data_IF_819469496619
#
_entry.id   IF_819469496619
#
_cell.length_a   1.000
_cell.length_b   1.000
_cell.length_c   1.000
_cell.angle_alpha   90.00
_cell.angle_beta   90.00
_cell.angle_gamma   90.00
#
_symmetry.space_group_name_H-M   'P 1'
#
loop_
_entity.id
_entity.type
_entity.pdbx_description
1 polymer ?
#
# COMPACT_ATOMS: atom_id res chain seq x y z
N UNK A 1 5.10 4.34 -17.43
CA UNK A 1 4.13 5.42 -16.99
C UNK A 1 2.49 4.51 -16.85
N UNK A 2 1.64 4.99 -16.02
CA UNK A 2 0.46 3.81 -16.20
C UNK A 2 -0.40 5.02 -16.36
N UNK A 3 -1.57 5.44 -17.03
CA UNK A 3 -2.48 6.63 -16.59
C UNK A 3 -4.07 6.02 -16.68
N UNK A 4 -5.06 6.59 -16.48
CA UNK A 4 -6.37 6.32 -15.85
C UNK A 4 -6.73 8.00 -16.35
N UNK A 5 -8.12 7.56 -17.34
CA UNK A 5 -8.80 8.92 -17.69
C UNK A 5 -10.60 8.29 -17.19
N UNK A 6 -11.12 9.24 -16.36
CA UNK A 6 -12.30 8.68 -16.11
C UNK A 6 -13.01 7.47 -16.44
N UNK A 7 -11.97 6.38 -15.53
CA UNK A 7 -11.99 5.18 -15.76
C UNK A 7 -13.15 4.41 -14.74
N UNK A 8 -13.93 4.10 -15.12
CA UNK A 8 -15.64 3.28 -14.38
C UNK A 8 -15.93 2.05 -14.81
N UNK A 9 -16.04 1.56 -13.54
CA UNK A 9 -16.53 -0.11 -13.64
C UNK A 9 -17.84 -0.17 -12.98
N UNK A 10 -19.12 -0.03 -13.81
CA UNK A 10 -20.20 -0.60 -13.02
C UNK A 10 -20.47 -2.19 -13.14
N UNK A 11 -21.15 -2.92 -12.16
CA UNK A 11 -22.22 -3.91 -11.98
C UNK A 11 -23.56 -3.84 -11.46
N UNK A 12 -24.25 -3.97 -12.83
CA UNK A 12 -25.95 -3.46 -12.65
C UNK A 12 -26.08 -1.78 -12.45
N UNK A 13 -26.47 -1.67 -11.05
CA UNK A 13 -26.53 -0.79 -10.47
C UNK A 13 -25.28 0.38 -9.24
N UNK A 14 -24.63 -1.01 -9.19
CA UNK A 14 -22.99 -0.42 -8.33
C UNK A 14 -21.93 -0.07 -8.85
N UNK A 15 -21.47 0.55 -8.84
CA UNK A 15 -20.31 1.67 -9.56
C UNK A 15 -19.28 0.30 -8.30
N UNK A 16 -18.74 -0.02 -8.87
CA UNK A 16 -16.92 -0.71 -8.06
C UNK A 16 -15.87 0.06 -8.18
N UNK A 17 -15.37 0.91 -9.50
CA UNK A 17 -14.78 1.77 -9.60
C UNK A 17 -15.37 3.11 -10.79
N UNK A 18 -15.73 4.52 -10.21
CA UNK A 18 -16.12 5.64 -10.85
C UNK A 18 -15.08 6.79 -10.69
N UNK A 19 -15.26 6.96 -11.91
CA UNK A 19 -14.28 8.02 -12.81
C UNK A 19 -13.26 8.59 -12.12
N UNK A 20 -12.30 6.90 -12.37
CA UNK A 20 -11.27 6.90 -11.17
C UNK A 20 -9.69 8.00 -12.26
N UNK A 21 -9.39 8.58 -12.55
CA UNK A 21 -8.36 9.46 -12.77
C UNK A 21 -7.15 9.60 -12.10
N UNK A 22 -6.25 8.27 -12.12
CA UNK A 22 -4.18 8.42 -11.57
C UNK A 22 -3.34 8.12 -12.75
N UNK A 23 -2.52 8.58 -11.83
CA UNK A 23 -1.28 8.30 -12.83
C UNK A 23 0.09 8.10 -11.78
N UNK A 24 0.43 7.00 -12.10
CA UNK A 24 1.66 6.12 -11.66
C UNK A 24 2.93 6.22 -13.06
N UNK A 25 3.98 6.95 -12.32
CA UNK A 25 5.18 7.40 -13.63
C UNK A 25 6.11 6.80 -13.49
N UNK A 26 6.85 5.99 -14.23
CA UNK A 26 7.93 5.30 -14.39
C UNK A 26 8.97 5.14 -13.00
N UNK A 27 9.19 4.22 -13.03
CA UNK A 27 9.82 3.98 -11.76
C UNK A 27 9.79 3.81 -10.36
N UNK A 28 7.94 4.63 -10.08
CA UNK A 28 7.59 5.20 -9.38
C UNK A 28 7.13 3.91 -8.51
N UNK A 29 6.80 3.33 -6.92
CA UNK A 29 5.98 2.59 -6.69
C UNK A 29 4.50 2.84 -6.17
N UNK A 30 3.37 3.12 -6.74
CA UNK A 30 2.37 3.36 -6.44
C UNK A 30 1.23 2.80 -5.55
N UNK A 31 1.35 3.47 -4.06
CA UNK A 31 0.15 2.74 -3.47
C UNK A 31 -1.03 3.14 -3.55
N UNK A 32 -1.81 2.22 -4.19
CA UNK A 32 -3.56 2.47 -3.84
C UNK A 32 -4.38 1.92 -2.90
N UNK A 33 -4.39 2.92 -1.89
CA UNK A 33 -5.20 2.52 -0.52
C UNK A 33 -6.56 2.68 -0.47
N UNK A 34 -6.96 1.39 0.15
CA UNK A 34 -8.51 1.71 0.31
C UNK A 34 -8.74 0.58 1.13
N UNK A 35 -9.97 0.63 1.61
CA UNK A 35 -11.31 -0.43 2.52
C UNK A 35 -11.50 -1.58 1.93
N UNK A 36 -11.48 -2.78 2.38
CA UNK A 36 -12.45 -3.72 1.73
C UNK A 36 -13.38 -3.12 0.93
N UNK A 37 -13.50 -3.76 -0.27
CA UNK A 37 -14.40 -3.47 -1.31
C UNK A 37 -14.69 -2.06 -2.02
N UNK A 38 -13.51 -1.49 -2.04
CA UNK A 38 -13.15 -0.18 -2.19
C UNK A 38 -13.19 -0.02 -3.42
N UNK A 39 -12.51 -1.13 -4.42
CA UNK A 39 -12.77 -1.32 -5.79
C UNK A 39 -11.12 -1.45 -6.12
N UNK A 40 -10.01 -1.47 -5.48
CA UNK A 40 -8.98 -1.87 -5.90
C UNK A 40 -8.64 -2.73 -6.39
N UNK A 41 -9.07 -4.37 -6.30
CA UNK A 41 -9.36 -5.38 -7.14
C UNK A 41 -9.60 -5.04 -8.78
N UNK A 42 -11.00 -4.40 -8.52
CA UNK A 42 -11.67 -4.24 -9.96
C UNK A 42 -10.65 -3.09 -11.02
N UNK A 43 -10.51 -2.22 -10.36
CA UNK A 43 -9.68 -1.62 -11.05
C UNK A 43 -7.88 -1.81 -11.49
N UNK A 44 -7.48 -2.84 -10.78
CA UNK A 44 -6.32 -3.43 -11.09
C UNK A 44 -6.28 -4.13 -12.32
N UNK A 45 -7.98 -5.15 -12.08
CA UNK A 45 -8.04 -6.23 -13.00
C UNK A 45 -8.42 -5.35 -14.69
N UNK A 46 -9.14 -3.94 -14.57
CA UNK A 46 -9.29 -3.62 -15.83
C UNK A 46 -7.96 -3.07 -16.27
N UNK A 47 -6.66 -2.50 -15.59
CA UNK A 47 -5.19 -2.32 -15.76
C UNK A 47 -4.82 -3.34 -16.51
N UNK A 48 -4.76 -4.76 -16.19
CA UNK A 48 -4.95 -5.39 -16.45
C UNK A 48 -5.28 -6.48 -18.05
N UNK A 49 -6.46 -5.38 -18.33
CA UNK A 49 -6.88 -6.22 -19.67
C UNK A 49 -7.79 -7.31 -18.79
N UNK A 50 -8.16 -7.40 -17.84
CA UNK A 50 -8.55 -8.97 -17.10
C UNK A 50 -10.23 -8.70 -17.46
N UNK A 51 -11.01 -7.55 -17.61
CA UNK A 51 -12.19 -7.00 -17.40
C UNK A 51 -11.95 -5.39 -18.17
N UNK A 52 -13.29 -5.34 -18.97
CA UNK A 52 -13.71 -4.33 -19.65
C UNK A 52 -14.26 -3.38 -18.95
N UNK A 53 -13.37 -1.81 -18.58
CA UNK A 53 -14.43 -0.79 -18.35
C UNK A 53 -15.54 -0.46 -19.08
N UNK A 54 -16.43 -0.34 -18.49
CA UNK A 54 -18.10 0.44 -18.88
C UNK A 54 -17.55 1.80 -19.24
N UNK A 55 -16.56 2.74 -18.92
CA UNK A 55 -16.73 3.83 -19.92
C UNK A 55 -15.00 4.00 -19.21
N UNK A 56 -14.28 5.10 -19.87
CA UNK A 56 -12.98 6.15 -19.55
C UNK A 56 -11.66 5.11 -20.73
N UNK A 57 -10.52 5.54 -20.07
CA UNK A 57 -9.26 4.92 -20.88
C UNK A 57 -8.20 4.57 -19.83
N UNK A 58 -7.61 4.03 -20.43
CA UNK A 58 -6.10 3.35 -19.98
C UNK A 58 -5.30 3.41 -20.65
N UNK A 59 -4.27 4.54 -20.57
CA UNK A 59 -2.94 4.69 -20.97
C UNK A 59 -1.68 3.84 -20.10
N UNK A 60 -0.61 2.93 -21.23
CA UNK A 60 0.57 2.52 -20.44
C UNK A 60 1.76 3.33 -21.74
N UNK A 61 2.25 4.15 -20.94
CA UNK A 61 3.43 5.34 -21.38
C UNK A 61 2.67 5.78 -23.12
N UNK A 62 1.67 7.10 -22.58
CA UNK A 62 0.96 7.60 -23.32
C UNK A 62 -0.17 7.12 -24.56
N UNK A 63 0.25 5.21 -24.67
CA UNK A 63 -0.44 4.09 -26.10
C UNK A 63 -1.72 3.86 -24.63
N UNK A 64 -3.26 3.74 -25.67
CA UNK A 64 -3.96 3.16 -25.19
C UNK A 64 -4.12 1.72 -25.19
N UNK A 65 -4.48 1.24 -24.08
CA UNK A 65 -4.44 -0.21 -23.55
C UNK A 65 -5.33 -1.23 -24.35
N UNK A 66 -6.03 -0.73 -25.45
CA UNK A 66 -6.60 -1.63 -26.53
C UNK A 66 -5.70 -1.32 -27.91
N UNK A 67 -4.79 -0.67 -27.94
CA UNK A 67 -3.76 -0.59 -29.06
C UNK A 67 -2.31 -1.35 -28.57
N UNK A 68 -2.24 -1.61 -27.32
CA UNK A 68 -0.98 -2.57 -26.99
C UNK A 68 -0.99 -4.09 -27.95
N UNK A 69 0.11 -4.00 -28.22
CA UNK A 69 0.44 -5.50 -28.63
C UNK A 69 0.52 -6.92 -27.49
N UNK A 70 0.12 -7.38 -28.09
CA UNK A 70 0.43 -9.05 -27.26
C UNK A 70 1.80 -9.08 -26.62
N UNK A 71 3.02 -8.80 -27.44
CA UNK A 71 4.21 -8.79 -26.62
C UNK A 71 4.55 -8.06 -25.57
N UNK A 72 3.30 -6.58 -25.83
CA UNK A 72 3.78 -5.77 -24.19
C UNK A 72 3.71 -6.58 -23.27
N UNK A 73 2.40 -6.98 -23.04
CA UNK A 73 2.35 -7.94 -21.75
C UNK A 73 3.30 -9.63 -21.12
N UNK A 74 4.67 -9.15 -21.93
CA UNK A 74 5.75 -10.08 -21.53
C UNK A 74 6.31 -9.02 -20.32
N UNK A 75 6.11 -7.56 -20.70
CA UNK A 75 7.11 -6.83 -19.84
C UNK A 75 6.07 -6.24 -18.10
N UNK A 76 5.17 -7.18 -18.47
CA UNK A 76 3.92 -7.07 -17.63
C UNK A 76 4.17 -8.24 -16.15
N UNK A 77 4.51 -7.92 -14.96
CA UNK A 77 4.35 -9.09 -14.08
C UNK A 77 3.17 -8.24 -13.11
N UNK A 78 2.30 -10.00 -12.69
CA UNK A 78 1.30 -9.28 -11.76
C UNK A 78 0.90 -10.29 -10.80
N UNK A 79 0.30 -10.02 -9.50
CA UNK A 79 -0.37 -11.16 -8.32
C UNK A 79 -1.68 -10.06 -8.39
N UNK A 80 -2.75 -10.83 -8.59
CA UNK A 80 -3.91 -10.35 -8.23
C UNK A 80 -4.80 -11.50 -7.73
N UNK A 81 -5.73 -11.41 -6.24
CA UNK A 81 -6.06 -12.01 -5.08
C UNK A 81 -4.92 -13.62 -4.84
N UNK A 82 -5.26 -14.75 -5.37
CA UNK A 82 -4.46 -15.56 -4.76
C UNK A 82 -3.39 -16.04 -5.76
N UNK A 83 -2.17 -16.38 -5.23
CA UNK A 83 -1.13 -17.47 -6.28
C UNK A 83 -1.88 -18.24 -6.78
N UNK A 84 -1.80 -18.57 -8.06
CA UNK A 84 -2.38 -19.30 -8.66
C UNK A 84 -0.99 -20.33 -9.34
N UNK A 85 -0.57 -20.95 -8.33
CA UNK A 85 0.16 -22.28 -8.65
C UNK A 85 -0.23 -23.55 -8.68
N UNK A 86 0.73 -24.31 -9.29
CA UNK A 86 -0.42 -25.96 -9.33
C UNK A 86 0.29 -26.91 -8.27
N UNK A 87 -0.63 -26.88 -7.34
CA UNK A 87 -0.59 -27.74 -6.38
C UNK A 87 0.65 -28.88 -6.03
N UNK A 88 -0.10 -29.55 -6.85
CA UNK A 88 0.81 -30.91 -6.80
C UNK A 88 2.72 -30.33 -7.37
N UNK A 89 2.68 -29.65 -7.82
CA UNK A 89 4.48 -29.13 -8.34
C UNK A 89 5.00 -28.83 -7.24
N UNK A 90 5.88 -29.09 -7.11
CA UNK A 90 7.14 -28.42 -6.41
C UNK A 90 6.92 -26.82 -6.65
N UNK A 91 7.73 -26.54 -5.99
CA UNK A 91 8.28 -24.52 -6.23
C UNK A 91 8.94 -24.21 -7.17
N UNK A 92 9.93 -25.30 -7.12
CA UNK A 92 10.98 -25.23 -8.58
C UNK A 92 10.02 -25.42 -9.71
N UNK A 93 9.78 -26.49 -9.77
CA UNK A 93 8.74 -27.32 -11.18
C UNK A 93 7.41 -25.70 -11.36
N UNK A 94 6.83 -25.25 -10.60
CA UNK A 94 6.24 -23.89 -10.72
C UNK A 94 7.15 -22.96 -11.61
N UNK A 95 8.13 -22.69 -11.01
CA UNK A 95 9.21 -21.61 -11.23
C UNK A 95 9.62 -21.46 -12.64
N UNK A 96 9.62 -22.90 -13.33
CA UNK A 96 10.53 -23.40 -14.41
C UNK A 96 9.62 -23.01 -15.63
N UNK A 97 8.18 -23.76 -15.17
CA UNK A 97 6.92 -23.89 -16.14
C UNK A 97 6.90 -22.31 -16.23
N UNK A 98 6.52 -21.43 -15.59
CA UNK A 98 5.63 -20.26 -15.66
C UNK A 98 7.30 -19.47 -16.46
N UNK A 99 8.34 -19.88 -16.21
CA UNK A 99 9.76 -19.53 -16.82
C UNK A 99 9.67 -19.38 -18.23
N UNK A 100 9.32 -20.80 -18.52
CA UNK A 100 9.32 -21.38 -19.85
C UNK A 100 7.98 -19.77 -20.44
N UNK A 101 6.86 -20.24 -19.89
CA UNK A 101 5.53 -19.47 -20.60
C UNK A 101 6.40 -17.95 -20.93
N UNK A 102 6.43 -17.57 -19.90
CA UNK A 102 7.51 -16.34 -20.06
C UNK A 102 8.31 -15.80 -21.38
N UNK A 103 8.65 -17.24 -22.12
CA UNK A 103 9.92 -17.25 -22.78
C UNK A 103 11.15 -16.96 -22.68
N UNK A 104 11.38 -17.32 -21.10
CA UNK A 104 12.53 -17.32 -20.30
C UNK A 104 13.58 -17.89 -21.30
N UNK A 105 15.10 -17.62 -21.80
CA UNK A 105 16.20 -18.90 -22.46
C UNK A 105 16.17 -19.63 -21.30
N UNK A 106 16.50 -21.19 -22.12
CA UNK A 106 16.60 -22.44 -21.25
C UNK A 106 18.02 -22.31 -19.78
N UNK A 107 18.86 -21.17 -20.76
CA UNK A 107 20.07 -21.28 -20.28
C UNK A 107 19.93 -20.12 -18.81
N UNK A 108 18.47 -19.35 -18.93
CA UNK A 108 18.93 -18.20 -17.90
C UNK A 108 18.08 -18.80 -16.60
N UNK A 109 16.98 -19.99 -17.12
CA UNK A 109 16.19 -20.17 -15.82
C UNK A 109 16.43 -20.64 -14.71
N UNK A 110 17.61 -21.15 -14.63
CA UNK A 110 18.53 -21.91 -13.64
C UNK A 110 18.78 -20.44 -12.61
N UNK A 111 19.28 -19.81 -13.34
CA UNK A 111 19.79 -18.65 -12.89
C UNK A 111 18.65 -17.43 -12.04
N UNK A 112 17.85 -17.33 -12.79
CA UNK A 112 16.58 -16.27 -12.11
C UNK A 112 15.89 -16.93 -11.47
N UNK A 113 15.59 -18.70 -11.26
CA UNK A 113 15.00 -19.52 -10.24
C UNK A 113 16.21 -19.15 -8.74
N UNK A 114 17.15 -19.29 -8.90
CA UNK A 114 18.24 -18.95 -7.83
C UNK A 114 18.14 -17.60 -7.57
N UNK A 115 17.98 -16.84 -8.26
CA UNK A 115 17.95 -15.33 -7.53
C UNK A 115 16.61 -15.32 -6.69
N UNK A 116 15.25 -15.62 -7.69
CA UNK A 116 14.36 -15.07 -7.16
C UNK A 116 13.67 -15.58 -5.68
N UNK A 117 14.22 -16.88 -5.50
CA UNK A 117 14.19 -17.54 -4.16
C UNK A 117 15.10 -17.08 -2.98
N UNK A 118 16.13 -16.92 -3.72
CA UNK A 118 16.71 -16.14 -2.35
C UNK A 118 16.18 -15.43 -2.00
N UNK A 119 15.66 -13.88 -2.86
CA UNK A 119 15.25 -12.90 -2.53
C UNK A 119 14.13 -12.88 -1.77
N UNK A 120 13.19 -13.75 -1.65
CA UNK A 120 12.25 -13.84 -1.32
C UNK A 120 12.30 -15.52 0.11
N UNK A 121 13.25 -15.72 0.49
CA UNK A 121 13.28 -16.94 1.48
C UNK A 121 12.87 -18.14 0.91
N UNK A 122 12.88 -18.50 -0.36
CA UNK A 122 12.49 -19.82 -0.97
C UNK A 122 13.33 -20.74 -1.28
N UNK A 123 14.24 -20.47 -0.48
CA UNK A 123 15.71 -21.77 -1.06
C UNK A 123 15.27 -23.01 -0.53
N UNK A 124 14.63 -22.75 0.98
CA UNK A 124 14.51 -23.90 1.69
C UNK A 124 12.55 -24.59 1.48
N UNK A 125 12.05 -24.42 0.49
CA UNK A 125 10.82 -24.89 0.29
C UNK A 125 11.63 -25.16 -1.02
N UNK A 126 12.13 -24.89 -2.35
CA UNK A 126 12.19 -25.60 -3.71
C UNK A 126 11.62 -26.55 -3.90
N UNK A 127 11.68 -27.44 -3.29
CA UNK A 127 11.38 -28.90 -3.68
C UNK A 127 10.27 -29.66 -2.93
N UNK A 128 9.51 -28.27 -1.91
CA UNK A 128 8.25 -28.71 -1.43
C UNK A 128 7.34 -28.41 -2.18
N UNK A 129 6.20 -29.32 -2.50
CA UNK A 129 5.18 -29.14 -3.16
C UNK A 129 3.97 -27.76 -2.63
N UNK A 130 3.49 -27.27 -3.52
CA UNK A 130 2.57 -25.50 -3.46
C UNK A 130 1.72 -25.95 -2.35
N UNK A 131 0.55 -27.33 -2.23
CA UNK A 131 -0.24 -27.59 -1.49
C UNK A 131 0.30 -27.61 -0.25
N UNK A 132 1.46 -28.22 0.35
CA UNK A 132 1.80 -28.12 1.40
C UNK A 132 2.94 -27.49 2.12
N UNK A 133 2.58 -25.67 1.51
CA UNK A 133 3.36 -24.62 1.74
C UNK A 133 2.02 -24.24 3.12
N UNK A 134 2.71 -23.09 3.79
CA UNK A 134 2.15 -22.23 4.42
C UNK A 134 1.35 -21.26 3.54
N UNK A 135 0.56 -20.33 4.25
CA UNK A 135 -0.29 -19.30 3.20
C UNK A 135 1.09 -18.03 2.89
N UNK A 136 1.70 -17.70 3.83
CA UNK A 136 2.56 -16.78 3.60
C UNK A 136 3.84 -17.56 2.52
N UNK A 137 4.08 -18.35 2.92
CA UNK A 137 5.01 -19.31 1.72
C UNK A 137 4.38 -19.33 0.10
N UNK A 138 3.40 -19.50 -0.13
CA UNK A 138 2.51 -19.52 -1.13
C UNK A 138 2.16 -18.30 -1.63
N UNK A 139 2.18 -17.23 -0.83
CA UNK A 139 2.44 -15.66 -0.89
C UNK A 139 3.44 -15.28 -2.02
N UNK A 140 4.68 -15.88 -1.47
CA UNK A 140 6.07 -16.07 -1.80
C UNK A 140 6.27 -15.98 -3.27
N UNK A 141 5.46 -17.56 -3.42
CA UNK A 141 5.79 -18.09 -5.04
C UNK A 141 4.65 -17.29 -5.88
N UNK A 142 3.76 -16.58 -5.55
CA UNK A 142 2.93 -16.07 -6.14
C UNK A 142 4.28 -15.06 -6.59
N UNK A 143 4.57 -14.22 -5.81
CA UNK A 143 5.36 -13.08 -6.07
C UNK A 143 6.64 -13.31 -7.10
N UNK A 144 7.27 -14.15 -6.49
CA UNK A 144 8.44 -15.25 -7.28
C UNK A 144 7.96 -15.38 -9.02
N UNK A 145 6.79 -15.72 -9.13
CA UNK A 145 6.09 -15.87 -10.28
C UNK A 145 6.14 -14.45 -11.36
N UNK A 146 5.29 -13.55 -10.38
CA UNK A 146 5.20 -11.91 -10.96
C UNK A 146 6.88 -11.74 -11.12
N UNK A 147 7.90 -11.65 -10.48
CA UNK A 147 8.92 -11.34 -10.74
C UNK A 147 9.86 -12.07 -11.30
N UNK A 148 10.19 -13.18 -11.74
CA UNK A 148 11.15 -13.80 -12.25
C UNK A 148 11.68 -13.39 -13.85
N UNK A 149 10.86 -12.87 -14.20
CA UNK A 149 11.08 -12.39 -16.06
C UNK A 149 11.53 -10.81 -15.92
N UNK A 150 11.45 -10.28 -14.53
CA UNK A 150 12.14 -9.27 -14.64
C UNK A 150 11.11 -7.94 -15.14
N UNK A 151 9.84 -7.72 -15.01
CA UNK A 151 9.45 -6.93 -15.41
C UNK A 151 9.21 -5.51 -15.22
N UNK A 152 8.83 -4.36 -16.57
CA UNK A 152 9.33 -3.51 -16.58
C UNK A 152 7.98 -2.81 -15.45
N UNK A 153 6.80 -3.63 -15.65
CA UNK A 153 5.36 -2.77 -14.61
C UNK A 153 5.25 -4.18 -13.91
N UNK A 154 4.58 -3.77 -12.84
CA UNK A 154 4.16 -5.00 -11.94
C UNK A 154 3.04 -3.96 -11.03
N UNK A 155 2.26 -5.49 -11.13
CA UNK A 155 1.02 -4.73 -10.16
C UNK A 155 0.50 -5.75 -9.26
N UNK A 156 0.15 -5.20 -7.81
CA UNK A 156 0.36 -6.14 -6.61
C UNK A 156 -0.71 -6.34 -5.87
N UNK A 157 -1.70 -6.88 -6.14
CA UNK A 157 -2.76 -6.80 -5.12
C UNK A 157 -2.99 -7.50 -3.57
N UNK A 158 -2.75 -6.70 -3.14
CA UNK A 158 -2.16 -7.43 -1.51
C UNK A 158 -1.21 -8.52 -1.45
N UNK A 159 0.10 -7.88 -2.10
CA UNK A 159 1.10 -8.87 -1.80
C UNK A 159 1.92 -9.30 -0.82
N UNK A 160 1.36 -8.44 0.44
CA UNK A 160 1.97 -8.98 1.64
C UNK A 160 1.24 -9.58 2.73
N UNK A 161 0.27 -10.42 2.20
CA UNK A 161 -0.75 -10.97 3.01
C UNK A 161 0.01 -12.55 3.45
N UNK A 162 -0.79 -12.79 4.64
CA UNK A 162 0.04 -13.54 5.25
C UNK A 162 1.40 -13.70 5.57
N UNK A 163 2.37 -12.69 5.12
CA UNK A 163 3.49 -13.13 5.48
C UNK A 163 4.29 -13.04 7.18
N UNK A 164 5.25 -13.50 7.12
CA UNK A 164 5.92 -13.87 8.27
C UNK A 164 6.34 -12.06 8.43
N UNK A 165 7.10 -11.57 9.47
CA UNK A 165 7.95 -9.87 9.15
C UNK A 165 8.87 -10.02 8.60
N UNK A 166 10.05 -11.30 8.73
CA UNK A 166 10.91 -11.81 7.90
C UNK A 166 10.81 -11.50 6.31
N UNK A 167 9.69 -12.01 5.74
CA UNK A 167 8.90 -12.17 4.46
C UNK A 167 8.58 -10.80 4.28
N UNK A 168 8.12 -10.21 4.56
CA UNK A 168 7.68 -8.67 4.88
C UNK A 168 8.93 -7.99 4.08
N UNK A 169 10.15 -7.44 5.20
CA UNK A 169 11.53 -7.30 4.23
C UNK A 169 11.77 -7.83 2.75
N UNK A 170 12.03 -9.13 3.04
CA UNK A 170 12.42 -9.85 2.18
C UNK A 170 11.48 -9.14 0.94
N UNK A 171 10.10 -8.98 0.64
CA UNK A 171 9.34 -8.70 -0.36
C UNK A 171 9.66 -7.08 -0.25
N UNK A 172 9.63 -6.37 0.72
CA UNK A 172 9.97 -4.84 0.72
C UNK A 172 11.25 -4.58 0.11
N UNK A 173 12.28 -4.76 0.41
CA UNK A 173 13.80 -4.94 -0.27
C UNK A 173 13.25 -5.62 -1.22
N UNK A 174 12.86 -6.28 -1.86
CA UNK A 174 13.00 -6.74 -3.53
C UNK A 174 12.23 -5.80 -4.42
N UNK A 175 11.19 -5.08 -3.78
CA UNK A 175 10.03 -4.27 -5.09
C UNK A 175 11.18 -2.52 -4.50
N UNK A 176 11.67 -1.90 -3.28
CA UNK A 176 12.10 -0.87 -3.74
C UNK A 176 13.89 -1.01 -5.13
N UNK A 177 14.28 -2.43 -4.88
CA UNK A 177 15.31 -2.79 -6.02
C UNK A 177 14.55 -2.99 -6.91
N UNK A 178 13.70 -3.59 -7.34
CA UNK A 178 12.99 -3.33 -8.43
C UNK A 178 12.47 -1.50 -9.18
N UNK A 179 11.99 -1.14 -8.09
CA UNK A 179 11.91 0.61 -8.69
C UNK A 179 13.15 1.03 -8.74
N UNK A 180 13.96 1.23 -8.15
CA UNK A 180 15.32 1.79 -8.21
C UNK A 180 16.15 1.63 -9.47
N UNK A 181 15.31 0.33 -10.43
CA UNK A 181 15.58 -0.37 -11.71
C UNK A 181 15.11 0.08 -12.45
N UNK A 182 14.01 0.86 -12.32
CA UNK A 182 13.08 1.14 -13.61
C UNK A 182 11.77 1.08 -13.42
N UNK A 183 11.81 -0.45 -12.60
CA UNK A 183 10.41 -1.03 -12.92
C UNK A 183 8.99 -0.26 -12.20
N UNK A 184 8.04 -0.34 -12.89
CA UNK A 184 7.18 1.00 -12.34
C UNK A 184 5.74 -0.16 -11.77
N UNK A 185 5.78 0.01 -10.32
CA UNK A 185 4.96 -0.42 -9.52
C UNK A 185 4.03 0.16 -8.81
N UNK A 186 3.05 -0.65 -9.13
CA UNK A 186 1.24 -0.65 -8.77
C UNK A 186 0.76 -1.79 -7.76
N UNK A 187 0.96 -1.12 -6.01
CA UNK A 187 0.67 -2.02 -5.36
C UNK A 187 -0.27 -1.87 -4.19
N UNK A 188 -1.39 -2.46 -3.92
CA UNK A 188 -2.83 -2.33 -3.02
C UNK A 188 -1.97 -2.97 -1.97
N UNK A 189 -2.49 -1.98 -1.16
CA UNK A 189 -2.43 -2.83 0.92
C UNK A 189 -3.38 -2.56 2.14
N UNK A 190 -3.62 -3.32 2.38
CA UNK A 190 -4.52 -2.89 3.71
C UNK A 190 -3.23 -2.35 4.89
N UNK A 191 -1.94 -2.94 4.78
CA UNK A 191 -1.00 -2.76 5.70
C UNK A 191 -0.41 -1.25 5.38
N UNK A 192 -0.75 -0.56 5.93
CA UNK A 192 -0.86 1.24 5.75
C UNK A 192 0.82 1.67 6.43
N UNK A 193 0.63 1.13 7.84
CA UNK A 193 2.66 1.06 8.06
C UNK A 193 3.26 0.59 7.51
N UNK A 194 2.97 -0.67 6.50
CA UNK A 194 4.42 -0.88 5.40
C UNK A 194 4.22 -0.35 4.28
N UNK A 195 2.79 0.03 3.89
CA UNK A 195 3.16 1.18 2.38
C UNK A 195 3.93 2.59 2.63
N UNK A 196 3.61 2.76 4.16
CA UNK A 196 4.32 4.24 4.09
C UNK A 196 5.82 4.23 3.52
N UNK A 197 6.35 3.01 4.51
CA UNK A 197 7.94 2.45 4.09
C UNK A 197 8.58 2.44 2.40
N UNK A 198 7.32 2.19 1.63
CA UNK A 198 7.31 2.30 0.40
C UNK A 198 7.30 2.71 -0.47
N UNK A 199 5.99 3.67 -0.64
CA UNK A 199 5.77 4.37 -1.58
C UNK A 199 5.88 5.67 -1.96
N UNK A 200 6.40 5.74 -3.03
CA UNK A 200 6.73 7.23 -3.76
C UNK A 200 5.23 8.24 -3.80
N UNK A 201 4.12 7.64 -4.04
CA UNK A 201 3.01 8.00 -4.56
C UNK A 201 1.77 7.88 -4.16
N UNK A 202 0.36 7.90 -3.45
CA UNK A 202 -0.61 7.42 -2.91
C UNK A 202 -1.52 7.83 -3.45
N UNK A 203 -2.76 6.71 -3.36
CA UNK A 203 -3.96 6.90 -4.12
C UNK A 203 -4.54 6.62 -3.27
N UNK A 204 -6.11 7.06 -2.91
CA UNK A 204 -6.48 6.67 -1.40
C UNK A 204 -8.21 6.84 -2.83
N UNK A 205 -8.40 5.48 -2.41
CA UNK A 205 -10.13 5.15 -2.97
C UNK A 205 -10.71 4.75 -1.94
N UNK A 206 -12.35 5.31 -2.17
CA UNK A 206 -12.79 5.04 -0.99
C UNK A 206 -14.42 4.63 -2.01
N UNK A 207 -14.94 4.48 -1.81
CA UNK A 207 -16.34 3.61 -2.19
C UNK A 207 -16.28 4.17 -4.01
N UNK A 208 -15.38 3.10 -4.66
CA UNK A 208 -15.30 3.51 -6.35
C UNK A 208 -14.63 4.79 -6.72
N UNK A 209 -14.36 5.62 -5.65
CA UNK A 209 -14.05 7.05 -5.97
C UNK A 209 -12.63 7.45 -5.47
N UNK A 210 -11.31 7.52 -6.61
CA UNK A 210 -9.82 8.17 -6.10
C UNK A 210 -10.34 9.63 -5.37
N UNK A 211 -10.12 9.76 -4.39
CA UNK A 211 -10.30 10.67 -3.39
C UNK A 211 -9.20 11.52 -3.56
N UNK A 212 -8.63 11.22 -3.17
CA UNK A 212 -6.91 12.11 -3.23
C UNK A 212 -5.71 11.35 -4.01
N UNK A 213 -4.86 11.60 -4.56
CA UNK A 213 -3.88 11.36 -5.22
C UNK A 213 -2.25 12.46 -4.82
N UNK A 214 -1.17 11.86 -4.03
CA UNK A 214 -0.82 12.93 -3.33
C UNK A 214 1.15 12.17 -3.91
N UNK A 215 1.87 12.65 -4.19
CA UNK A 215 3.21 12.13 -4.27
C UNK A 215 3.56 12.09 -2.42
N UNK A 216 4.79 11.12 -2.47
CA UNK A 216 4.99 11.55 -0.29
C UNK A 216 5.37 12.20 -0.02
N UNK A 217 6.54 13.46 -0.90
CA UNK A 217 6.49 14.47 -0.14
C UNK A 217 5.27 15.54 0.03
N UNK A 218 4.24 15.06 -0.80
CA UNK A 218 2.77 16.38 -0.73
C UNK A 218 2.27 15.44 0.74
N UNK A 219 2.03 14.03 0.92
CA UNK A 219 1.94 13.62 2.18
C UNK A 219 2.42 14.06 2.95
N UNK A 220 3.93 14.38 3.29
CA UNK A 220 4.70 14.20 4.08
C UNK A 220 4.21 15.92 4.51
N UNK A 221 3.88 17.00 3.65
CA UNK A 221 3.82 18.51 4.06
C UNK A 221 2.19 18.55 4.19
N UNK A 222 1.21 17.45 3.87
CA UNK A 222 0.46 17.76 4.65
C UNK A 222 -0.26 16.79 6.25
N UNK A 223 0.89 15.43 6.78
CA UNK A 223 0.32 15.55 8.19
C UNK A 223 0.23 16.00 8.80
N UNK A 224 -0.47 15.91 9.79
CA UNK A 224 -0.48 16.91 11.00
C UNK A 224 0.57 16.86 11.80
N UNK A 225 1.00 17.38 12.88
CA UNK A 225 2.34 17.29 13.63
C UNK A 225 0.90 16.81 15.56
N UNK A 226 1.22 15.99 15.73
CA UNK A 226 1.19 15.50 17.20
C UNK A 226 1.81 15.76 18.25
N UNK A 227 1.87 15.96 19.54
CA UNK A 227 2.70 15.49 20.77
C UNK A 227 2.33 14.08 21.17
N UNK A 228 3.36 13.70 21.61
CA UNK A 228 3.32 12.35 21.98
C UNK A 228 4.08 12.48 24.07
N UNK A 229 2.79 12.49 24.78
CA UNK A 229 3.52 12.71 25.89
C UNK A 229 3.09 11.47 26.91
N UNK A 230 4.35 10.79 27.39
CA UNK A 230 4.36 10.14 28.60
C UNK A 230 4.32 10.42 30.22
N UNK A 231 3.75 9.85 31.32
CA UNK A 231 4.04 10.50 32.37
C UNK A 231 4.28 8.94 33.13
N UNK A 232 4.85 9.57 34.20
CA UNK A 232 4.92 8.14 35.47
C UNK A 232 3.68 7.77 36.13
N UNK A 233 2.86 8.45 36.24
CA UNK A 233 1.37 7.61 36.46
C UNK A 233 0.35 7.57 35.72
N UNK A 234 -0.44 8.46 36.15
CA UNK A 234 -1.99 8.33 35.01
C UNK A 234 -2.17 9.20 34.26
N UNK A 235 -2.40 9.31 32.60
CA UNK A 235 -2.36 10.35 31.46
C UNK A 235 -3.86 10.77 32.41
N UNK A 236 -4.91 10.48 33.51
CA UNK A 236 -6.09 11.57 33.88
C UNK A 236 -5.78 12.94 33.85
N UNK A 237 -4.98 13.44 35.24
CA UNK A 237 -4.79 14.18 35.49
C UNK A 237 -3.86 15.06 34.33
N UNK A 238 -3.45 15.01 33.79
CA UNK A 238 -2.55 15.25 32.26
C UNK A 238 -4.02 15.62 31.60
N UNK A 239 -4.77 14.90 31.37
CA UNK A 239 -5.97 14.79 30.39
C UNK A 239 -6.80 15.78 30.56
N UNK A 240 -7.46 15.68 32.17
CA UNK A 240 -8.24 17.27 32.64
C UNK A 240 -7.59 18.22 32.59
N UNK A 241 -6.54 18.24 32.43
CA UNK A 241 -5.47 19.86 32.38
C UNK A 241 -5.50 20.42 31.07
N UNK A 242 -5.56 19.41 29.76
CA UNK A 242 -5.03 19.66 28.33
C UNK A 242 -6.45 20.03 28.11
N UNK A 243 -7.60 19.28 29.20
CA UNK A 243 -8.66 19.56 28.27
C UNK A 243 -9.59 20.97 28.84
N UNK A 244 -8.67 21.63 29.96
CA UNK A 244 -8.79 23.01 30.18
C UNK A 244 -8.53 24.06 29.11
N UNK A 245 -7.35 23.62 28.44
CA UNK A 245 -6.92 24.30 26.86
C UNK A 245 -8.05 24.19 25.81
N UNK A 246 -8.60 23.31 25.76
CA UNK A 246 -9.65 23.13 24.29
C UNK A 246 -8.31 22.34 23.36
N UNK A 247 -7.48 21.17 24.37
CA UNK A 247 -6.39 20.39 22.81
C UNK A 247 -7.58 18.76 22.70
N UNK A 248 -7.07 18.56 21.46
CA UNK A 248 -7.78 16.88 21.62
C UNK A 248 -6.69 16.41 22.08
N UNK A 249 -6.85 15.29 22.78
CA UNK A 249 -6.56 14.40 23.75
C UNK A 249 -6.91 13.15 23.29
N UNK A 250 -5.95 12.14 22.69
CA UNK A 250 -6.17 10.42 22.37
C UNK A 250 -5.16 9.64 23.37
N UNK A 251 -5.64 8.88 24.54
CA UNK A 251 -4.71 7.85 24.96
C UNK A 251 -4.36 6.87 24.17
N UNK A 252 -3.37 6.80 25.01
CA UNK A 252 -2.40 5.34 23.91
C UNK A 252 -2.12 4.15 24.60
N UNK A 253 -2.36 4.13 26.36
CA UNK A 253 -2.34 3.83 27.30
C UNK A 253 -2.60 4.39 28.59
N UNK A 254 -2.59 3.61 29.80
CA UNK A 254 -2.51 4.34 31.51
C UNK A 254 -1.56 5.69 31.02
N UNK A 255 -0.68 5.82 30.93
CA UNK A 255 0.24 6.49 31.35
C UNK A 255 0.55 7.50 29.96
N UNK A 256 0.09 7.18 28.98
CA UNK A 256 1.21 7.39 27.31
C UNK A 256 -0.61 8.12 26.85
N UNK A 257 0.13 9.46 26.22
CA UNK A 257 -1.58 10.32 25.43
C UNK A 257 -0.82 11.01 23.98
N UNK A 258 -1.48 10.74 23.02
CA UNK A 258 -1.19 11.90 22.12
C UNK A 258 -2.32 13.07 21.76
N UNK A 259 -1.41 14.32 22.01
CA UNK A 259 -2.27 15.40 21.92
C UNK A 259 -1.94 16.06 20.54
N UNK A 260 -2.95 16.65 19.83
CA UNK A 260 -3.09 17.20 18.81
C UNK A 260 -3.42 18.79 18.67
N UNK A 261 -3.06 19.97 17.98
CA UNK A 261 -4.00 21.16 17.81
C UNK A 261 -3.29 21.77 18.27
N UNK A 262 -1.86 21.20 18.82
CA UNK A 262 -0.48 22.54 19.71
C UNK A 262 0.64 22.71 18.59
N UNK A 263 0.61 23.89 18.15
CA UNK A 263 1.68 23.96 17.09
C UNK A 263 2.95 24.37 17.43
N UNK A 264 3.64 23.67 17.12
CA UNK A 264 5.15 22.95 17.27
C UNK A 264 5.71 24.43 17.85
N UNK A 265 5.81 25.84 17.42
CA UNK A 265 6.08 26.91 18.13
C UNK A 265 5.38 27.25 19.80
N UNK A 266 5.02 26.48 20.03
CA UNK A 266 4.23 26.51 21.62
C UNK A 266 4.58 25.06 22.51
N UNK A 267 5.27 23.76 21.88
CA UNK A 267 5.53 23.46 22.72
C UNK A 267 6.80 23.50 24.20
N UNK A 268 7.46 24.03 23.68
CA UNK A 268 7.83 24.92 24.92
C UNK A 268 7.74 25.37 25.64
N UNK A 269 6.60 26.01 25.53
CA UNK A 269 5.59 27.18 26.66
C UNK A 269 4.43 26.04 27.40
N UNK A 270 4.27 24.64 26.61
CA UNK A 270 3.25 23.97 27.06
C UNK A 270 3.88 23.32 27.95
N UNK A 271 5.42 22.67 27.63
CA UNK A 271 5.89 22.03 28.89
C UNK A 271 6.44 22.20 30.11
N UNK A 272 6.84 23.71 30.06
CA UNK A 272 6.76 24.50 31.05
C UNK A 272 6.04 24.73 31.97
N UNK A 273 4.44 24.94 30.91
CA UNK A 273 3.08 24.73 31.85
C UNK A 273 2.68 23.77 32.39
N UNK A 274 3.17 22.33 32.02
CA UNK A 274 3.12 20.91 33.00
C UNK A 274 3.80 21.42 33.91
N UNK A 275 4.68 21.54 33.54
CA UNK A 275 6.43 21.39 34.99
C UNK A 275 5.75 22.35 35.99
N UNK A 276 5.11 23.29 35.40
CA UNK A 276 4.50 24.26 36.62
C UNK A 276 3.18 23.83 37.76
N UNK A 277 2.51 22.90 36.44
CA UNK A 277 1.24 22.11 37.30
C UNK A 277 1.85 20.74 37.70
N UNK A 278 3.30 20.46 38.18
CA UNK A 278 3.68 19.20 38.49
C UNK A 278 3.35 17.86 38.11
N UNK A 279 2.88 17.81 36.39
CA UNK A 279 2.27 17.09 35.70
C UNK A 279 3.92 16.72 34.62
N UNK A 280 5.02 16.17 35.54
CA UNK A 280 6.18 16.23 34.97
C UNK A 280 6.36 15.35 33.83
N UNK A 281 6.09 15.29 32.31
CA UNK A 281 6.60 14.27 31.37
C UNK A 281 7.76 13.68 31.33
N UNK A 282 7.83 12.13 31.38
CA UNK A 282 9.11 11.53 30.80
C UNK A 282 9.22 11.93 29.73
N UNK A 283 8.67 11.30 29.28
CA UNK A 283 8.70 11.83 27.41
C UNK A 283 7.95 13.32 26.67
N UNK A 284 7.99 13.71 26.15
CA UNK A 284 7.70 14.86 25.47
C UNK A 284 8.22 15.51 24.21
N UNK A 285 7.14 14.52 23.09
CA UNK A 285 8.11 15.04 22.15
C UNK A 285 7.04 14.26 20.37
N UNK A 286 6.91 15.79 19.62
CA UNK A 286 6.24 15.36 18.45
C UNK A 286 6.50 14.29 17.32
N UNK A 287 5.40 13.83 17.06
CA UNK A 287 5.20 12.91 16.13
C UNK A 287 3.95 13.08 15.10
N UNK A 288 4.27 12.93 14.09
CA UNK A 288 3.76 13.48 12.67
C UNK A 288 2.92 11.76 12.65
N UNK A 289 1.83 12.43 11.98
CA UNK A 289 0.13 11.40 12.15
C UNK A 289 0.73 10.14 11.06
N UNK A 290 0.87 9.17 10.88
CA UNK A 290 0.89 8.00 10.36
C UNK A 290 -0.09 8.29 9.32
N UNK A 291 0.39 7.35 8.09
CA UNK A 291 -0.12 6.65 7.00
C UNK A 291 -1.73 6.34 6.85
N UNK A 292 -2.12 5.58 8.13
CA UNK A 292 -3.05 4.86 8.52
C UNK A 292 -3.95 6.68 9.10
N UNK A 293 -3.65 7.05 10.06
CA UNK A 293 -4.17 8.06 10.67
C UNK A 293 -4.91 9.24 9.62
N UNK A 294 -3.76 9.34 8.52
CA UNK A 294 -3.89 10.62 7.42
C UNK A 294 -5.31 9.44 6.43
N UNK A 295 -5.01 8.28 6.30
CA UNK A 295 -5.96 7.89 5.20
C UNK A 295 -7.44 7.57 6.25
N UNK A 296 -7.68 7.07 7.37
CA UNK A 296 -9.15 7.49 8.42
C UNK A 296 -9.89 8.53 7.79
N UNK A 297 -8.50 9.70 8.49
CA UNK A 297 -9.16 11.07 8.75
C UNK A 297 -9.69 11.98 7.24
N UNK A 298 -8.58 11.12 6.03
CA UNK A 298 -9.50 11.31 4.68
C UNK A 298 -10.53 10.99 4.12
N UNK A 299 -11.17 9.79 4.49
CA UNK A 299 -12.31 9.12 4.44
C UNK A 299 -13.12 9.76 5.58
N UNK A 300 -13.04 10.21 6.97
CA UNK A 300 -14.20 10.98 7.27
C UNK A 300 -14.23 12.49 7.05
N UNK A 301 -13.66 12.33 6.55
CA UNK A 301 -13.82 14.12 5.69
C UNK A 301 -14.74 14.05 4.60
N UNK A 302 -14.63 13.42 3.80
CA UNK A 302 -15.53 12.96 2.41
C UNK A 302 -16.90 12.43 3.38
N UNK A 303 -17.05 11.29 4.41
CA UNK A 303 -18.43 11.46 4.73
C UNK A 303 -19.20 12.55 5.42
N UNK A 304 -18.28 13.07 5.75
CA UNK A 304 -18.80 14.63 6.70
C UNK A 304 -19.39 15.35 5.25
N UNK A 305 -18.70 15.62 4.30
CA UNK A 305 -19.26 16.29 2.64
C UNK A 305 -20.12 15.75 2.17
N UNK A 306 -20.34 14.20 2.70
CA UNK A 306 -21.56 13.23 1.70
C UNK A 306 -22.69 13.67 2.66
N UNK A 307 -22.76 13.34 3.63
CA UNK A 307 -23.96 13.88 4.96
C UNK A 307 -24.49 14.83 4.56
N UNK A 308 -23.82 16.05 5.10
CA UNK A 308 -23.75 17.75 4.33
C UNK A 308 -24.65 17.95 3.01
N UNK A 309 -24.04 17.51 1.99
CA UNK A 309 -24.96 17.22 1.14
C UNK A 309 -26.23 16.82 0.90
N UNK A 310 -26.68 15.87 1.89
CA UNK A 310 -27.70 15.42 1.50
C UNK A 310 -29.04 16.13 2.64
N UNK A 311 -28.58 16.75 3.37
CA UNK A 311 -29.18 17.75 4.17
C UNK A 311 -29.85 18.92 3.94
N UNK A 312 -29.02 19.48 2.36
CA UNK A 312 -29.20 20.54 1.61
C UNK A 312 -30.31 19.77 0.66
#
# INVERSE_FOLDING_TARGET
>A
MIQTKDLTKSYGSKNSAFNINLTANEGEIYGFLGLNGAGKTTTMRMLLKMIRPTSGEIYYSGQSISKLPSEFWNQVGYLIETPHAYPNFTVEENLILYAKQRLIPNSEIKKRIDNISQQLLLDAYRQVKVKDLSLGNNQKVGLAKALIHKPKILLLDEPTNGLDPEGLVAVRQSLLRMAKNGTTIFISSHLLDEMEKLVNRIGILASGRLLRELSFLEFEGCRQSKLYIKVEESVKNLTDYLDTKHLQCTPVSESEILVSGVPINQYSALLHQLEQQKLNPMIFQPVKESLEEFFLRTIKEMHTYETAMVND
#
